data_IF_924843539819
#
_entry.id   IF_924843539819
#
_cell.length_a   1.000
_cell.length_b   1.000
_cell.length_c   1.000
_cell.angle_alpha   90.00
_cell.angle_beta   90.00
_cell.angle_gamma   90.00
#
_symmetry.space_group_name_H-M   'P 1'
#
loop_
_entity.id
_entity.type
_entity.pdbx_description
1 polymer ?
#
# COMPACT_ATOMS: atom_id res chain seq x y z
N UNK A 1 -10.98 -15.95 -8.69
CA UNK A 1 -10.68 -15.24 -9.92
C UNK A 1 -9.15 -15.33 -9.91
N UNK A 2 -8.34 -14.44 -10.46
CA UNK A 2 -7.07 -14.41 -10.65
C UNK A 2 -6.10 -13.32 -10.27
N UNK A 3 -5.16 -13.86 -9.97
CA UNK A 3 -4.25 -12.19 -8.91
C UNK A 3 -3.38 -11.86 -10.06
N UNK A 4 -3.05 -10.92 -9.98
CA UNK A 4 -2.39 -10.20 -11.26
C UNK A 4 -1.33 -10.93 -12.16
N UNK A 5 -1.74 -10.71 -13.17
CA UNK A 5 -1.03 -11.39 -14.84
C UNK A 5 0.20 -11.12 -14.58
N UNK A 6 1.25 -11.65 -14.43
CA UNK A 6 2.67 -11.48 -14.00
C UNK A 6 3.51 -11.44 -15.37
N UNK A 7 3.10 -12.89 -16.06
CA UNK A 7 3.61 -12.55 -17.17
C UNK A 7 3.34 -11.27 -18.17
N UNK A 8 2.19 -10.98 -18.47
CA UNK A 8 1.52 -9.81 -19.16
C UNK A 8 2.49 -8.28 -18.60
N UNK A 9 2.81 -8.62 -17.21
CA UNK A 9 3.20 -7.26 -16.77
C UNK A 9 4.67 -7.55 -17.40
N UNK A 10 5.05 -8.71 -17.11
CA UNK A 10 6.88 -8.48 -17.88
C UNK A 10 6.85 -8.32 -19.35
N UNK A 11 5.93 -9.04 -20.32
CA UNK A 11 5.74 -8.48 -21.41
C UNK A 11 5.74 -7.20 -21.74
N UNK A 12 4.65 -6.69 -21.08
CA UNK A 12 4.37 -5.28 -21.47
C UNK A 12 5.33 -4.24 -21.09
N UNK A 13 6.04 -4.15 -19.43
CA UNK A 13 7.26 -3.73 -19.10
C UNK A 13 8.39 -3.95 -20.38
N UNK A 14 8.67 -5.09 -21.00
CA UNK A 14 9.61 -5.16 -21.41
C UNK A 14 9.58 -4.64 -22.96
N UNK A 15 8.19 -4.28 -23.52
CA UNK A 15 8.06 -3.82 -24.73
C UNK A 15 7.45 -2.50 -24.28
N UNK A 16 7.88 -1.47 -23.17
CA UNK A 16 7.79 -0.55 -23.21
C UNK A 16 9.04 0.23 -23.07
N UNK A 17 9.90 0.28 -24.07
CA UNK A 17 11.50 0.96 -24.40
C UNK A 17 11.79 2.32 -24.23
N UNK A 18 10.23 3.04 -23.71
CA UNK A 18 10.38 5.02 -23.87
C UNK A 18 9.78 5.25 -22.61
N UNK A 19 9.93 3.61 -21.36
CA UNK A 19 8.72 4.17 -20.21
C UNK A 19 7.87 5.07 -20.39
N UNK A 20 6.56 5.04 -20.75
CA UNK A 20 5.97 5.60 -20.80
C UNK A 20 4.61 5.04 -19.89
N UNK A 21 4.79 3.89 -19.42
CA UNK A 21 3.86 3.45 -18.08
C UNK A 21 4.70 4.08 -17.17
N UNK A 22 4.14 4.53 -16.31
CA UNK A 22 4.85 5.53 -14.77
C UNK A 22 4.58 4.58 -13.61
N UNK A 23 3.16 3.52 -13.84
CA UNK A 23 2.79 2.38 -12.52
C UNK A 23 2.62 1.66 -13.03
N UNK A 24 2.42 0.54 -12.79
CA UNK A 24 1.77 -0.83 -11.79
C UNK A 24 1.06 -0.55 -10.56
N UNK A 25 -0.06 -1.72 -10.86
CA UNK A 25 -1.06 -1.66 -9.84
C UNK A 25 -1.36 -3.10 -9.56
N UNK A 26 -1.25 -3.53 -7.72
CA UNK A 26 -1.51 -4.93 -7.86
C UNK A 26 -2.36 -5.10 -6.35
N UNK A 27 -3.58 -5.30 -6.59
CA UNK A 27 -4.62 -5.74 -5.41
C UNK A 27 -3.89 -7.12 -5.10
N UNK A 28 -3.24 -7.05 -3.51
CA UNK A 28 -2.90 -7.82 -2.94
C UNK A 28 -3.48 -9.02 -2.60
N UNK A 29 -4.80 -8.50 -2.14
CA UNK A 29 -5.86 -9.99 -2.05
C UNK A 29 -7.21 -9.17 -2.12
N UNK A 30 -7.78 -9.99 -3.85
CA UNK A 30 -9.09 -9.42 -4.56
C UNK A 30 -10.27 -10.06 -3.00
N UNK A 31 -10.58 -9.32 -2.58
CA UNK A 31 -11.86 -10.08 -1.65
C UNK A 31 -12.73 -10.09 -2.04
N UNK A 32 -13.59 -9.98 -2.71
CA UNK A 32 -14.76 -10.42 -4.02
C UNK A 32 -14.15 -12.15 -4.31
N UNK A 33 -13.19 -12.27 -4.48
CA UNK A 33 -12.92 -13.62 -4.85
C UNK A 33 -11.73 -14.44 -4.23
N UNK A 34 -11.11 -14.00 -3.30
CA UNK A 34 -10.29 -14.76 -2.16
C UNK A 34 -9.23 -14.73 -2.73
N UNK A 35 -8.67 -14.53 -3.75
CA UNK A 35 -7.06 -14.14 -4.78
C UNK A 35 -6.32 -13.41 -3.75
N UNK A 36 -5.24 -14.01 -3.79
CA UNK A 36 -4.45 -13.25 -3.45
C UNK A 36 -2.92 -12.99 -4.53
N UNK A 37 -2.38 -11.60 -4.95
CA UNK A 37 -1.20 -11.82 -5.54
C UNK A 37 -0.03 -11.43 -5.51
N UNK A 38 0.80 -12.44 -6.32
CA UNK A 38 2.44 -12.19 -5.85
C UNK A 38 2.92 -10.58 -6.23
N UNK A 39 2.85 -9.82 -4.95
CA UNK A 39 3.69 -8.96 -4.98
C UNK A 39 5.07 -8.82 -5.24
N UNK A 40 5.81 -9.33 -4.88
CA UNK A 40 6.92 -9.85 -5.04
C UNK A 40 7.58 -9.99 -6.33
N UNK A 41 6.63 -11.11 -7.38
CA UNK A 41 6.65 -11.45 -8.63
C UNK A 41 6.40 -9.85 -9.49
N UNK A 42 5.57 -8.83 -8.81
CA UNK A 42 5.33 -7.68 -9.66
C UNK A 42 6.38 -7.21 -9.54
N UNK A 43 7.57 -6.77 -8.10
CA UNK A 43 8.40 -6.02 -8.19
C UNK A 43 9.55 -6.97 -9.24
N UNK A 44 9.96 -8.26 -9.13
CA UNK A 44 11.10 -8.74 -10.00
C UNK A 44 10.65 -9.21 -11.39
N UNK A 45 9.30 -8.52 -12.07
CA UNK A 45 8.90 -8.07 -13.44
C UNK A 45 9.10 -6.75 -13.64
N UNK A 46 9.26 -5.57 -13.18
CA UNK A 46 9.58 -4.49 -12.89
C UNK A 46 11.36 -4.62 -12.86
N UNK A 47 12.39 -5.46 -11.90
CA UNK A 47 13.81 -5.48 -12.08
C UNK A 47 13.95 -5.88 -13.35
N UNK A 48 13.76 -6.97 -13.42
CA UNK A 48 13.71 -7.61 -14.97
C UNK A 48 13.80 -6.97 -16.45
N UNK A 49 12.54 -6.05 -16.28
CA UNK A 49 12.85 -5.08 -17.30
C UNK A 49 13.37 -4.10 -17.37
N UNK A 50 14.40 -3.87 -16.47
CA UNK A 50 14.93 -2.60 -15.78
C UNK A 50 14.09 -1.69 -16.03
N UNK A 51 12.92 -1.53 -15.50
CA UNK A 51 11.70 -0.60 -15.66
C UNK A 51 11.16 0.30 -14.53
N UNK A 52 11.37 1.99 -14.36
CA UNK A 52 11.47 2.58 -13.83
C UNK A 52 9.97 3.32 -12.90
N UNK A 53 9.12 2.16 -13.90
CA UNK A 53 7.71 2.64 -13.16
C UNK A 53 7.72 2.30 -11.43
N UNK A 54 6.56 3.00 -10.74
CA UNK A 54 6.39 2.26 -9.66
C UNK A 54 5.49 1.62 -9.18
N UNK A 55 5.56 0.93 -8.06
CA UNK A 55 4.46 -0.40 -7.16
C UNK A 55 3.66 -0.07 -6.87
N UNK A 56 2.43 0.32 -7.09
CA UNK A 56 0.68 0.45 -5.95
C UNK A 56 0.49 -0.80 -5.54
N UNK A 57 0.40 -0.72 -4.10
CA UNK A 57 -0.19 -1.97 -3.67
C UNK A 57 -1.46 -1.47 -3.07
N UNK A 58 -2.71 -2.05 -3.48
CA UNK A 58 -3.76 -2.01 -2.84
C UNK A 58 -3.90 -3.46 -1.36
N UNK A 59 -3.70 -3.10 -0.38
CA UNK A 59 -3.66 -4.30 0.72
C UNK A 59 -4.47 -4.00 1.76
N UNK A 60 -5.72 -3.56 1.55
CA UNK A 60 -6.83 -3.19 2.05
C UNK A 60 -7.28 -4.46 3.02
N UNK A 61 -7.37 -5.58 1.74
CA UNK A 61 -7.63 -6.66 2.51
C UNK A 61 -6.55 -7.47 2.85
N UNK A 62 -5.57 -7.29 3.46
CA UNK A 62 -4.38 -7.83 3.45
C UNK A 62 -3.28 -7.19 4.53
N UNK A 63 -3.29 -6.24 4.50
CA UNK A 63 -2.39 -5.94 5.58
C UNK A 63 -2.87 -5.70 7.10
N UNK A 64 -2.05 -6.09 7.89
CA UNK A 64 -2.82 -6.84 9.23
C UNK A 64 -3.58 -7.87 9.25
N UNK A 65 -3.20 -8.71 8.25
CA UNK A 65 -4.07 -10.18 8.01
C UNK A 65 -3.08 -11.37 7.61
N UNK A 66 -2.47 -11.07 6.35
CA UNK A 66 -1.33 -11.55 5.90
C UNK A 66 -0.08 -10.86 5.15
N UNK A 67 1.12 -11.40 5.45
CA UNK A 67 2.61 -11.04 5.14
C UNK A 67 2.44 -9.87 3.97
N UNK A 68 3.34 -9.16 4.40
CA UNK A 68 3.52 -7.53 3.39
C UNK A 68 4.75 -6.76 3.70
N UNK A 69 5.54 -6.96 2.82
CA UNK A 69 6.65 -6.51 3.22
C UNK A 69 7.14 -5.38 2.26
N UNK A 70 6.83 -3.95 2.69
CA UNK A 70 6.93 -3.06 1.97
C UNK A 70 8.33 -2.56 1.17
N UNK A 71 9.20 -2.47 2.13
CA UNK A 71 10.62 -2.23 1.88
C UNK A 71 11.38 -3.43 0.91
N UNK A 72 11.35 -4.74 1.55
CA UNK A 72 11.61 -6.13 0.84
C UNK A 72 11.18 -5.81 -0.92
N UNK A 73 9.97 -5.55 -1.22
CA UNK A 73 9.65 -5.92 -1.75
C UNK A 73 9.22 -4.68 -2.97
N UNK A 74 9.91 -3.40 -2.78
CA UNK A 74 10.04 -2.57 -3.34
C UNK A 74 8.89 -1.87 -3.72
N UNK A 75 8.02 -2.26 -3.15
CA UNK A 75 6.99 -1.08 -3.01
C UNK A 75 6.69 0.61 -2.98
N UNK A 76 6.45 1.50 -4.04
CA UNK A 76 6.23 2.80 -3.77
C UNK A 76 5.27 3.10 -3.18
N UNK A 77 3.81 2.51 -3.11
CA UNK A 77 2.72 3.46 -2.29
C UNK A 77 1.77 2.09 -1.97
N UNK A 78 1.53 1.95 -0.64
CA UNK A 78 0.37 0.98 0.09
C UNK A 78 -0.72 1.57 0.26
N UNK A 79 -1.88 1.12 0.03
CA UNK A 79 -2.71 1.66 1.01
C UNK A 79 -3.38 0.40 1.88
N UNK A 80 -4.00 1.10 3.08
CA UNK A 80 -4.80 -0.13 3.95
C UNK A 80 -6.18 0.89 4.11
N UNK A 81 -7.43 -0.04 4.94
CA UNK A 81 -8.74 0.40 5.42
C UNK A 81 -8.30 0.47 7.06
N UNK A 82 -9.09 1.03 7.97
CA UNK A 82 -9.43 0.67 9.51
C UNK A 82 -10.16 -0.85 9.50
N UNK A 83 -11.33 -0.81 8.93
CA UNK A 83 -12.35 -2.03 8.81
C UNK A 83 -11.51 -3.28 8.18
N UNK A 84 -10.73 -3.62 8.31
CA UNK A 84 -9.81 -4.98 7.81
C UNK A 84 -9.10 -5.64 8.85
N UNK A 85 -7.70 -5.55 8.38
CA UNK A 85 -6.83 -6.27 9.44
C UNK A 85 -6.59 -5.30 10.73
N UNK A 86 -6.65 -4.23 10.38
CA UNK A 86 -6.78 -3.10 11.60
C UNK A 86 -8.52 -3.40 13.01
N UNK A 87 -8.82 -4.48 12.82
CA UNK A 87 -10.08 -4.34 13.51
C UNK A 87 -10.42 -3.22 14.13
N UNK A 88 -11.02 -2.31 13.34
CA UNK A 88 -12.06 -0.73 13.71
C UNK A 88 -12.63 -0.22 12.72
N UNK A 89 -13.91 0.35 13.14
CA UNK A 89 -14.97 1.14 12.14
C UNK A 89 -14.54 0.99 11.00
N UNK A 90 -15.00 1.32 9.76
CA UNK A 90 -14.26 1.98 8.62
C UNK A 90 -14.37 3.95 9.08
N UNK A 91 -13.32 4.30 8.53
CA UNK A 91 -13.35 5.69 8.48
C UNK A 91 -11.82 6.14 8.33
N UNK A 92 -10.69 5.62 8.99
CA UNK A 92 -9.58 5.79 7.78
C UNK A 92 -8.84 4.75 7.08
N UNK A 93 -8.17 5.53 6.06
CA UNK A 93 -7.56 5.18 5.29
C UNK A 93 -6.20 5.05 5.44
N UNK A 94 -5.45 4.31 5.27
CA UNK A 94 -3.85 3.97 5.67
C UNK A 94 -2.55 4.29 4.22
N UNK A 95 -2.14 5.18 4.75
CA UNK A 95 -1.09 5.17 3.23
C UNK A 95 0.33 5.63 3.15
N UNK A 96 1.07 4.45 2.80
CA UNK A 96 2.73 4.28 3.13
C UNK A 96 2.99 4.87 1.82
N UNK A 97 3.91 5.60 1.67
CA UNK A 97 4.47 6.48 0.27
C UNK A 97 5.83 6.20 0.44
N UNK A 98 6.58 5.40 -0.41
CA UNK A 98 8.06 5.17 -0.72
C UNK A 98 8.59 6.62 -0.80
N UNK A 99 10.04 7.19 -0.51
CA UNK A 99 10.79 8.51 -0.82
C UNK A 99 10.72 8.44 -2.76
N UNK A 100 11.25 7.46 -3.28
CA UNK A 100 10.64 7.40 -4.68
C UNK A 100 9.72 7.81 -5.48
N UNK A 101 8.38 7.61 -4.55
CA UNK A 101 6.72 7.91 -5.16
C UNK A 101 6.81 9.45 -4.32
N UNK A 102 7.32 9.86 -3.11
CA UNK A 102 7.25 11.18 -2.94
C UNK A 102 8.15 12.52 -3.73
N UNK A 103 9.33 11.81 -4.25
CA UNK A 103 9.98 13.01 -5.52
C UNK A 103 9.20 12.97 -6.45
N UNK A 104 8.26 11.76 -7.09
CA UNK A 104 7.57 11.72 -8.04
C UNK A 104 6.51 12.57 -8.11
N UNK A 105 5.59 12.89 -7.12
CA UNK A 105 4.90 13.47 -6.63
C UNK A 105 4.81 15.28 -6.62
N UNK A 106 6.05 15.34 -6.64
CA UNK A 106 6.04 17.15 -6.88
C UNK A 106 6.34 17.15 -7.94
N UNK A 107 6.45 16.46 -9.16
CA UNK A 107 6.10 16.73 -10.97
C UNK A 107 4.65 16.52 -11.49
N UNK A 108 3.93 16.19 -10.34
CA UNK A 108 2.61 15.47 -10.30
C UNK A 108 1.41 16.92 -10.71
N UNK A 109 1.04 16.70 -12.03
CA UNK A 109 0.24 18.28 -12.21
C UNK A 109 -1.33 17.70 -12.10
N UNK A 110 -1.20 16.99 -11.31
CA UNK A 110 -3.22 16.53 -10.71
C UNK A 110 -3.65 17.52 -9.62
N UNK A 111 -4.78 18.21 -9.48
CA UNK A 111 -5.09 19.27 -9.04
C UNK A 111 -5.37 18.18 -7.66
N UNK A 112 -4.83 18.74 -6.35
CA UNK A 112 -4.81 18.11 -4.74
C UNK A 112 -5.17 19.49 -3.76
N UNK A 113 -5.75 18.76 -2.64
CA UNK A 113 -6.01 19.46 -1.71
C UNK A 113 -6.05 19.10 -0.37
N UNK A 114 -7.37 18.33 -0.20
CA UNK A 114 -7.04 16.79 0.96
C UNK A 114 -6.16 15.93 0.88
N UNK A 115 -6.17 15.65 -0.30
CA UNK A 115 -4.84 14.61 -0.43
C UNK A 115 -3.52 14.82 -0.41
N UNK A 116 -3.11 16.04 -0.16
CA UNK A 116 -2.06 16.71 -0.37
C UNK A 116 -0.96 15.92 0.46
N UNK A 117 0.21 15.33 -0.01
CA UNK A 117 1.35 14.40 0.97
C UNK A 117 2.33 15.80 1.61
N UNK A 118 1.89 16.90 0.78
CA UNK A 118 2.91 17.91 1.45
C UNK A 118 2.07 18.51 3.01
N UNK A 119 1.09 18.87 2.83
CA UNK A 119 0.21 19.54 3.39
C UNK A 119 0.06 18.77 5.15
N UNK A 120 0.51 17.30 4.59
CA UNK A 120 -0.01 16.22 5.29
C UNK A 120 1.38 16.34 6.80
N UNK A 121 2.21 15.75 5.54
CA UNK A 121 4.03 15.98 5.98
C UNK A 121 4.24 17.27 6.96
N UNK A 122 3.72 18.11 6.01
CA UNK A 122 4.33 19.85 6.90
C UNK A 122 3.35 19.51 8.36
N UNK A 123 2.28 19.36 8.62
CA UNK A 123 1.65 19.46 9.60
C UNK A 123 2.17 18.00 10.43
N UNK A 124 1.98 16.98 10.10
CA UNK A 124 2.35 16.09 10.67
C UNK A 124 4.38 15.93 11.55
N UNK A 125 4.86 16.73 10.91
CA UNK A 125 5.98 16.44 11.30
C UNK A 125 6.12 17.65 12.89
N UNK A 126 5.24 19.05 12.74
CA UNK A 126 5.05 19.79 14.05
C UNK A 126 3.99 19.24 14.58
N UNK A 127 3.65 17.53 14.97
CA UNK A 127 2.77 17.38 15.74
C UNK A 127 1.04 17.28 15.44
N UNK A 128 0.63 17.77 14.73
CA UNK A 128 -0.53 18.65 14.15
C UNK A 128 -1.15 17.79 12.75
N UNK A 129 -2.35 18.00 12.52
CA UNK A 129 -3.35 17.40 11.09
C UNK A 129 -3.63 19.19 10.75
N UNK A 130 -3.02 18.39 9.02
CA UNK A 130 -3.79 19.84 8.50
C UNK A 130 -5.35 20.05 8.30
N UNK A 131 -6.20 18.84 9.22
CA UNK A 131 -7.66 19.15 9.10
C UNK A 131 -8.03 18.84 10.53
N UNK A 132 -9.15 18.45 10.87
CA UNK A 132 -9.56 18.04 11.84
C UNK A 132 -9.52 16.63 11.94
N UNK A 133 -8.85 15.24 12.77
CA UNK A 133 -8.81 14.31 12.60
C UNK A 133 -9.81 13.52 13.52
N UNK A 134 -10.38 12.41 13.00
CA UNK A 134 -11.35 11.53 13.89
C UNK A 134 -10.63 10.79 15.00
N UNK A 135 -10.60 11.95 15.92
CA UNK A 135 -9.94 11.47 17.55
C UNK A 135 -10.20 9.85 17.97
N UNK A 136 -11.24 9.55 17.72
CA UNK A 136 -11.94 8.14 18.14
C UNK A 136 -11.39 7.38 17.93
N UNK A 137 -11.44 7.38 16.27
CA UNK A 137 -10.79 6.08 15.44
C UNK A 137 -8.98 6.19 15.70
N UNK A 138 -8.56 7.69 15.61
CA UNK A 138 -7.17 7.88 16.41
C UNK A 138 -6.88 6.43 17.83
N UNK A 139 -7.69 6.75 18.54
CA UNK A 139 -7.46 6.05 19.87
C UNK A 139 -8.21 4.70 19.35
N UNK A 140 -8.54 4.14 18.75
CA UNK A 140 -8.94 3.10 18.40
C UNK A 140 -7.67 1.89 17.95
N UNK A 141 -7.06 3.23 17.00
CA UNK A 141 -5.88 2.58 16.60
C UNK A 141 -5.04 2.11 17.28
N UNK A 142 -4.54 2.88 17.92
CA UNK A 142 -3.43 2.50 19.32
C UNK A 142 -3.97 1.51 20.45
N UNK A 143 -5.26 1.04 20.45
CA UNK A 143 -5.73 -0.02 21.02
C UNK A 143 -5.34 -1.36 20.41
N UNK A 144 -5.86 -1.45 18.45
CA UNK A 144 -5.47 -1.88 17.75
C UNK A 144 -4.35 -2.72 17.41
N UNK A 145 -3.17 -1.39 17.76
CA UNK A 145 -1.54 -1.67 17.54
C UNK A 145 -1.31 -2.37 18.21
N UNK A 146 -1.68 -2.23 19.97
CA UNK A 146 -1.08 -2.91 20.75
C UNK A 146 -1.59 -4.04 20.90
N UNK A 147 -3.01 -4.79 20.88
CA UNK A 147 -3.45 -5.92 20.36
C UNK A 147 -2.63 -6.48 19.34
N UNK A 148 -2.08 -5.61 18.39
CA UNK A 148 -1.06 -6.53 16.78
C UNK A 148 0.10 -6.60 17.89
N UNK A 149 0.41 -5.87 18.56
CA UNK A 149 1.51 -5.92 18.56
C UNK A 149 2.10 -7.15 20.15
N UNK A 150 1.14 -6.99 20.80
CA UNK A 150 0.63 -8.48 22.04
C UNK A 150 0.55 -9.60 21.07
N UNK A 151 0.44 -10.18 20.35
CA UNK A 151 -0.10 -10.92 19.49
C UNK A 151 1.67 -11.46 18.40
N UNK A 152 1.80 -10.24 17.85
CA UNK A 152 2.80 -10.71 17.49
C UNK A 152 2.38 -11.03 15.39
N UNK A 153 3.17 -10.19 14.05
CA UNK A 153 2.52 -10.37 13.17
C UNK A 153 2.40 -12.05 12.65
N UNK A 154 3.76 -12.71 12.91
CA UNK A 154 3.92 -13.79 12.48
C UNK A 154 2.51 -15.00 12.99
N UNK A 155 2.21 -14.67 14.26
CA UNK A 155 1.43 -15.76 14.79
C UNK A 155 0.15 -15.33 14.28
N UNK A 156 -0.42 -13.65 13.97
CA UNK A 156 -1.83 -13.28 13.22
C UNK A 156 -1.83 -13.98 11.84
N UNK A 157 -0.72 -13.53 11.13
CA UNK A 157 -0.78 -14.59 9.35
C UNK A 157 -0.74 -16.00 9.77
N UNK A 158 -0.66 -16.93 10.88
CA UNK A 158 -0.55 -18.28 10.97
C UNK A 158 -1.74 -18.42 11.08
N UNK A 159 -2.71 -17.53 12.00
CA UNK A 159 -4.29 -18.05 12.10
C UNK A 159 -4.90 -17.46 11.07
N UNK A 160 -4.67 -16.50 10.23
CA UNK A 160 -5.76 -16.05 8.88
C UNK A 160 -5.19 -17.39 8.06
N UNK A 161 -4.15 -18.28 8.03
CA UNK A 161 -3.77 -18.99 7.13
C UNK A 161 -4.91 -20.45 7.22
N UNK A 162 -5.25 -20.35 8.56
CA UNK A 162 -6.15 -21.63 8.93
C UNK A 162 -7.30 -21.53 8.11
#
# INVERSE_FOLDING_TARGET
GTGVPLELYAERLKADKTHRIKAIFCTQNETATGVTSDVAGCRAALDDANHPALLFVDGVSSIGSIDFRQEEWGVDCAVSGSQKGFMLPAGLGFLSVSKKALIASRTATHRRCFFSFEDMIRANDAGYFPYTPATQLLRGLRASLDLIADEGLENIFARHHR
#
